data_IF_837362611605
#
_entry.id   IF_837362611605
#
_cell.length_a   1.000
_cell.length_b   1.000
_cell.length_c   1.000
_cell.angle_alpha   90.00
_cell.angle_beta   90.00
_cell.angle_gamma   90.00
#
_symmetry.space_group_name_H-M   'P 1'
#
loop_
_entity.id
_entity.type
_entity.pdbx_description
1 polymer ?
#
# COMPACT_ATOMS: atom_id res chain seq x y z
N UNK A 1 -10.22 6.14 -5.43
CA UNK A 1 -11.03 5.86 -6.05
C UNK A 1 -9.82 4.63 -6.81
N UNK A 2 -9.18 3.44 -7.15
CA UNK A 2 -8.26 3.46 -7.59
C UNK A 2 -7.90 4.33 -9.36
N UNK A 3 -7.07 5.22 -9.66
CA UNK A 3 -7.41 6.06 -10.36
C UNK A 3 -6.65 5.69 -12.09
N UNK A 4 -5.85 4.61 -11.89
CA UNK A 4 -4.91 4.48 -13.27
C UNK A 4 -5.51 3.03 -13.79
N UNK A 5 -6.44 2.21 -13.33
CA UNK A 5 -7.10 0.94 -13.75
C UNK A 5 -8.13 0.84 -14.49
N UNK A 6 -7.83 0.00 -15.22
CA UNK A 6 -8.60 -0.27 -16.86
C UNK A 6 -9.78 -0.82 -15.87
N UNK A 7 -11.21 -0.30 -16.23
CA UNK A 7 -12.56 -0.91 -15.44
C UNK A 7 -12.55 -2.45 -15.49
N UNK A 8 -11.48 -3.17 -16.37
CA UNK A 8 -11.72 -4.49 -16.31
C UNK A 8 -10.46 -4.96 -14.91
N UNK A 9 -9.48 -4.45 -14.92
CA UNK A 9 -8.80 -4.70 -13.50
C UNK A 9 -9.67 -4.27 -12.47
N UNK A 10 -10.02 -3.27 -12.21
CA UNK A 10 -10.97 -2.77 -11.05
C UNK A 10 -12.44 -3.89 -10.53
N UNK A 11 -12.64 -4.67 -11.88
CA UNK A 11 -13.84 -5.14 -11.50
C UNK A 11 -12.93 -6.75 -11.19
N UNK A 12 -11.86 -7.12 -11.37
CA UNK A 12 -11.39 -8.28 -11.13
C UNK A 12 -10.74 -8.21 -9.23
N UNK A 13 -10.12 -6.87 -8.79
CA UNK A 13 -10.16 -6.95 -7.92
C UNK A 13 -10.68 -6.60 -6.73
N UNK A 14 -12.02 -6.13 -7.15
CA UNK A 14 -12.87 -6.12 -6.16
C UNK A 14 -13.75 -7.56 -6.09
N UNK A 15 -13.69 -8.21 -7.29
CA UNK A 15 -13.90 -9.60 -7.43
C UNK A 15 -13.78 -10.70 -6.01
N UNK A 16 -11.62 -10.06 -6.17
CA UNK A 16 -11.10 -11.23 -5.70
C UNK A 16 -10.80 -10.45 -4.29
N UNK A 17 -11.13 -9.34 -3.33
CA UNK A 17 -11.37 -9.13 -2.62
C UNK A 17 -12.44 -9.27 -1.96
N UNK A 18 -13.74 -9.37 -2.17
CA UNK A 18 -14.61 -10.10 -1.78
C UNK A 18 -14.75 -11.67 -1.65
N UNK A 19 -14.08 -12.35 -3.07
CA UNK A 19 -13.56 -13.87 -2.37
C UNK A 19 -12.88 -14.18 -1.13
N UNK A 20 -12.01 -13.43 -1.01
CA UNK A 20 -10.79 -13.70 0.24
C UNK A 20 -11.27 -13.43 1.60
N UNK A 21 -12.87 -12.76 1.49
CA UNK A 21 -13.56 -12.94 2.84
C UNK A 21 -14.16 -14.08 2.97
N UNK A 22 -14.27 -14.87 2.08
CA UNK A 22 -14.80 -15.85 2.26
C UNK A 22 -14.32 -17.70 1.76
N UNK A 23 -12.77 -17.57 1.13
CA UNK A 23 -12.29 -18.50 0.95
C UNK A 23 -10.29 -18.16 0.87
N UNK A 24 -9.42 -19.27 1.22
CA UNK A 24 -8.11 -18.68 1.20
C UNK A 24 -7.37 -18.47 -0.43
N UNK A 25 -6.68 -17.87 -0.54
CA UNK A 25 -6.10 -17.32 -1.77
C UNK A 25 -5.92 -18.71 -2.90
N UNK A 26 -5.54 -20.21 -1.80
CA UNK A 26 -4.84 -20.90 -3.06
C UNK A 26 -6.31 -21.75 -3.50
N UNK A 27 -7.41 -21.65 -2.82
CA UNK A 27 -8.46 -21.80 -3.16
C UNK A 27 -9.34 -20.91 -4.26
N UNK A 28 -9.90 -20.01 -4.51
CA UNK A 28 -9.58 -19.35 -5.43
C UNK A 28 -9.44 -19.39 -6.78
N UNK A 29 -10.19 -19.69 -7.88
CA UNK A 29 -9.85 -20.07 -9.12
C UNK A 29 -10.00 -19.29 -9.66
N UNK A 30 -9.62 -19.36 -11.16
CA UNK A 30 -9.80 -17.88 -12.61
C UNK A 30 -11.34 -17.92 -12.52
N UNK A 31 -11.81 -18.98 -12.48
CA UNK A 31 -12.88 -19.32 -12.84
C UNK A 31 -13.99 -18.57 -11.82
N UNK A 32 -13.44 -18.73 -10.50
CA UNK A 32 -14.24 -17.82 -9.17
C UNK A 32 -14.51 -16.54 -9.58
N UNK A 33 -13.30 -16.21 -10.01
CA UNK A 33 -12.89 -14.67 -10.17
C UNK A 33 -13.93 -13.94 -10.92
N UNK A 34 -13.58 -14.85 -12.54
CA UNK A 34 -14.17 -14.06 -13.75
C UNK A 34 -15.73 -14.23 -13.52
N UNK A 35 -16.26 -15.56 -12.72
CA UNK A 35 -17.76 -15.08 -12.48
C UNK A 35 -18.44 -14.24 -11.60
N UNK A 36 -17.08 -13.60 -10.70
CA UNK A 36 -17.76 -12.99 -9.89
C UNK A 36 -17.90 -11.15 -10.05
N UNK A 37 -16.31 -11.40 -11.20
CA UNK A 37 -16.52 -9.66 -11.55
C UNK A 37 -17.08 -9.58 -13.06
N UNK A 38 -18.71 -10.82 -13.10
CA UNK A 38 -19.22 -10.70 -14.07
C UNK A 38 -18.55 -10.38 -15.83
N UNK A 39 -17.31 -10.80 -15.75
CA UNK A 39 -16.46 -11.21 -16.77
C UNK A 39 -16.24 -12.68 -16.98
N UNK A 40 -15.43 -12.72 -18.91
CA UNK A 40 -15.52 -13.83 -18.95
C UNK A 40 -13.91 -14.41 -18.30
N UNK A 41 -13.45 -15.35 -18.27
CA UNK A 41 -12.21 -15.82 -17.94
C UNK A 41 -10.89 -15.50 -19.53
N UNK A 42 -11.33 -15.85 -20.43
CA UNK A 42 -10.75 -15.24 -21.81
C UNK A 42 -10.34 -13.35 -21.25
N UNK A 43 -11.19 -12.80 -20.70
CA UNK A 43 -10.91 -11.28 -20.31
C UNK A 43 -9.49 -11.39 -19.63
N UNK A 44 -9.71 -12.49 -18.74
CA UNK A 44 -8.73 -12.59 -17.48
C UNK A 44 -7.35 -12.45 -18.18
N UNK A 45 -7.30 -13.68 -19.06
CA UNK A 45 -6.14 -14.16 -19.39
C UNK A 45 -5.80 -13.54 -20.74
N UNK A 46 -6.13 -12.47 -21.10
CA UNK A 46 -6.09 -11.04 -22.18
C UNK A 46 -4.91 -10.55 -20.98
N UNK A 47 -5.27 -10.03 -20.05
CA UNK A 47 -4.55 -9.15 -18.99
C UNK A 47 -3.02 -9.89 -18.13
N UNK A 48 -3.35 -11.61 -17.62
CA UNK A 48 -2.78 -11.87 -16.67
C UNK A 48 -2.82 -13.29 -17.17
N UNK A 49 -1.51 -13.98 -16.95
CA UNK A 49 -1.08 -15.37 -17.54
C UNK A 49 -1.53 -16.26 -16.05
N UNK A 50 -1.42 -16.05 -15.03
CA UNK A 50 -2.09 -16.36 -13.83
C UNK A 50 -2.26 -15.88 -12.72
N UNK A 51 -3.28 -16.46 -11.42
CA UNK A 51 -3.92 -15.54 -10.26
C UNK A 51 -2.93 -15.17 -9.74
N UNK A 52 -1.41 -15.21 -9.84
CA UNK A 52 -0.28 -15.09 -8.62
C UNK A 52 0.23 -13.61 -10.00
N UNK A 53 0.06 -13.85 -10.94
CA UNK A 53 0.47 -12.71 -11.88
C UNK A 53 -0.76 -11.93 -11.37
N UNK A 54 -1.76 -11.72 -11.80
CA UNK A 54 -3.03 -10.49 -11.40
C UNK A 54 -2.81 -10.21 -10.13
N UNK A 55 -2.27 -10.66 -9.31
CA UNK A 55 -1.84 -10.01 -7.93
C UNK A 55 -1.25 -9.59 -7.46
N UNK A 56 0.36 -9.64 -8.15
CA UNK A 56 1.74 -8.71 -8.37
C UNK A 56 0.97 -7.78 -9.51
N UNK A 57 0.55 -7.86 -10.67
CA UNK A 57 0.25 -6.73 -10.71
C UNK A 57 -0.46 -5.42 -10.82
N UNK A 58 -1.41 -6.20 -9.39
CA UNK A 58 -2.77 -5.92 -8.93
C UNK A 58 -2.02 -4.54 -7.53
N UNK A 59 -1.22 -5.47 -7.03
CA UNK A 59 -0.23 -4.00 -6.12
C UNK A 59 0.65 -3.40 -6.72
N UNK A 60 1.26 -3.37 -8.14
CA UNK A 60 1.97 -2.55 -8.63
C UNK A 60 1.03 -1.30 -8.75
N UNK A 61 -0.30 -1.58 -9.29
CA UNK A 61 -1.68 -0.32 -9.28
C UNK A 61 -1.38 0.40 -8.34
N UNK A 62 -1.53 -0.29 -7.58
CA UNK A 62 -1.72 0.30 -5.63
C UNK A 62 -0.54 1.52 -5.54
N UNK A 63 0.75 0.44 -5.65
CA UNK A 63 1.78 1.55 -5.49
C UNK A 63 2.31 2.36 -6.74
N UNK A 64 2.28 2.27 -7.23
CA UNK A 64 1.96 3.43 -8.70
C UNK A 64 0.56 4.43 -8.22
N UNK A 65 -0.62 4.20 -7.85
CA UNK A 65 -1.51 5.15 -7.47
C UNK A 65 -0.73 5.72 -6.34
N UNK A 66 -0.33 5.13 -5.11
CA UNK A 66 0.10 5.72 -4.16
C UNK A 66 1.48 6.97 -4.72
N UNK A 67 2.49 6.27 -5.35
CA UNK A 67 3.35 7.16 -5.92
C UNK A 67 2.78 8.35 -6.37
N UNK A 68 2.28 8.43 -7.54
CA UNK A 68 1.64 9.64 -8.24
C UNK A 68 0.92 10.61 -7.07
N UNK A 69 0.45 10.51 -5.53
CA UNK A 69 -0.17 11.17 -4.95
C UNK A 69 0.79 11.51 -4.03
N UNK A 70 2.23 10.92 -3.79
CA UNK A 70 3.15 11.47 -2.88
C UNK A 70 4.36 12.15 -3.83
N UNK A 71 4.33 12.14 -5.42
CA UNK A 71 5.05 12.57 -5.68
C UNK A 71 4.52 14.16 -5.88
N UNK A 72 3.28 14.46 -5.87
CA UNK A 72 2.48 15.98 -5.20
C UNK A 72 3.64 16.86 -4.25
N UNK A 73 4.03 16.06 -3.62
CA UNK A 73 5.08 17.03 -2.34
C UNK A 73 5.85 15.82 -1.44
N UNK A 74 7.28 15.76 -2.17
CA UNK A 74 8.34 14.88 -2.02
C UNK A 74 8.49 15.41 -0.23
N UNK A 75 8.59 16.24 0.13
CA UNK A 75 8.80 16.70 1.52
C UNK A 75 7.84 15.88 3.06
N UNK A 76 6.50 15.05 2.07
CA UNK A 76 5.90 14.71 2.84
C UNK A 76 5.27 15.17 3.86
N UNK A 77 4.56 16.08 3.73
CA UNK A 77 3.98 17.49 4.58
C UNK A 77 2.67 16.58 4.83
N UNK A 78 2.03 16.95 6.13
CA UNK A 78 0.95 16.16 6.33
C UNK A 78 -0.51 16.41 5.77
N UNK A 79 -0.32 17.27 4.44
CA UNK A 79 -1.99 17.33 3.19
C UNK A 79 -1.32 16.13 2.42
N UNK A 80 0.01 16.28 2.03
CA UNK A 80 -0.09 14.55 0.65
C UNK A 80 0.09 13.46 1.57
N UNK A 81 0.10 12.94 3.02
CA UNK A 81 0.81 11.77 3.21
C UNK A 81 -1.09 11.83 3.98
N UNK A 82 -1.73 13.10 4.40
CA UNK A 82 -3.15 12.24 4.81
C UNK A 82 -3.84 12.27 2.96
N UNK A 83 -3.63 12.85 2.11
CA UNK A 83 -4.40 12.50 0.81
C UNK A 83 -3.76 11.08 0.16
N UNK A 84 -2.48 10.53 0.39
CA UNK A 84 -2.39 9.12 0.14
C UNK A 84 -3.19 8.33 1.07
N UNK A 85 -3.35 8.63 2.70
CA UNK A 85 -4.10 7.60 3.54
C UNK A 85 -5.73 7.93 3.30
N UNK A 86 -5.99 8.50 2.87
CA UNK A 86 -7.43 8.80 2.24
C UNK A 86 -7.53 7.66 0.90
N UNK A 87 -6.69 8.22 0.41
CA UNK A 87 -6.45 7.03 -1.10
C UNK A 87 -6.77 5.54 -0.31
N UNK A 88 -5.78 5.32 0.92
CA UNK A 88 -6.08 4.13 1.18
C UNK A 88 -7.22 3.45 2.15
N UNK A 89 -7.52 4.27 2.74
CA UNK A 89 -8.79 4.08 3.47
C UNK A 89 -10.18 4.23 2.14
N UNK A 90 -10.53 5.03 1.34
CA UNK A 90 -11.11 4.66 0.07
C UNK A 90 -11.07 2.96 -0.42
N UNK A 91 -9.99 2.86 -0.73
CA UNK A 91 -9.62 1.23 -1.06
C UNK A 91 -9.09 -0.12 -0.23
N UNK A 92 -10.22 0.42 1.13
CA UNK A 92 -9.33 -0.45 2.40
C UNK A 92 -9.65 -1.88 2.29
N UNK A 93 -10.88 -2.12 1.28
CA UNK A 93 -11.02 -3.97 1.40
C UNK A 93 -10.18 -4.62 0.50
N UNK A 94 -9.54 -3.63 -0.59
CA UNK A 94 -8.53 -4.50 -1.56
C UNK A 94 -7.28 -4.05 -0.65
N UNK A 95 -6.85 -3.18 0.08
CA UNK A 95 -5.39 -2.98 0.97
C UNK A 95 -5.37 -4.27 2.11
N UNK A 96 -6.64 -4.05 2.49
CA UNK A 96 -6.43 -5.19 3.46
C UNK A 96 -6.10 -6.59 3.12
N UNK A 97 -7.20 -7.27 1.74
CA UNK A 97 -6.63 -8.17 1.29
C UNK A 97 -5.49 -8.59 0.86
N UNK A 98 -4.52 -7.59 0.47
CA UNK A 98 -3.59 -7.58 -0.18
C UNK A 98 -2.47 -7.67 1.51
N UNK A 99 -2.47 -7.34 2.27
CA UNK A 99 -1.82 -7.24 3.77
C UNK A 99 -1.89 -8.94 4.23
N UNK A 100 -3.00 -9.19 4.57
CA UNK A 100 -3.63 -10.28 4.55
C UNK A 100 -3.28 -11.51 4.26
N UNK A 101 -3.15 -11.33 2.55
CA UNK A 101 -3.05 -12.61 2.14
C UNK A 101 -1.76 -12.54 1.45
N UNK A 102 -1.25 -11.38 1.05
CA UNK A 102 -0.17 -11.62 0.07
C UNK A 102 1.37 -11.91 0.26
N UNK A 103 1.80 -13.54 0.10
CA UNK A 103 2.86 -13.46 1.03
C UNK A 103 4.12 -12.38 0.76
N UNK A 104 5.01 -12.78 2.04
CA UNK A 104 5.57 -11.27 2.12
C UNK A 104 5.47 -9.95 2.20
N UNK A 105 4.67 -9.07 1.97
CA UNK A 105 3.88 -8.41 1.92
C UNK A 105 4.51 -7.17 2.71
N UNK A 106 5.19 -7.55 3.68
CA UNK A 106 5.83 -6.26 4.81
C UNK A 106 6.63 -5.75 4.43
N UNK A 107 8.11 -6.74 3.93
CA UNK A 107 9.13 -6.74 3.02
C UNK A 107 8.79 -5.87 1.76
N UNK A 108 7.76 -5.95 1.19
CA UNK A 108 7.63 -5.19 0.03
C UNK A 108 6.84 -3.97 0.37
N UNK A 109 6.20 -3.69 1.61
CA UNK A 109 5.50 -2.58 2.06
C UNK A 109 6.89 -1.51 2.47
N UNK A 110 8.05 -2.35 3.02
CA UNK A 110 9.06 -1.72 4.05
C UNK A 110 9.88 -0.92 3.21
N UNK A 111 10.17 -1.86 1.90
CA UNK A 111 11.35 -1.79 1.05
C UNK A 111 10.87 -0.53 0.11
N UNK A 112 9.41 -0.57 -0.51
CA UNK A 112 8.67 0.34 -0.83
C UNK A 112 8.89 1.91 0.01
N UNK A 113 8.24 1.90 1.08
CA UNK A 113 8.77 2.79 2.01
C UNK A 113 10.00 3.39 2.09
N UNK A 114 10.94 2.84 2.33
CA UNK A 114 12.57 2.71 2.13
C UNK A 114 12.89 3.57 0.51
N UNK A 115 12.62 3.07 -0.59
CA UNK A 115 12.59 3.73 -1.57
C UNK A 115 12.11 5.05 -1.57
N UNK A 116 10.59 5.77 -1.37
CA UNK A 116 9.98 6.47 -1.21
C UNK A 116 10.82 7.67 -0.12
N UNK A 117 11.68 7.16 0.67
CA UNK A 117 12.12 8.28 1.68
C UNK A 117 13.04 8.49 1.16
N UNK A 118 14.31 7.28 0.47
CA UNK A 118 15.46 7.68 0.07
C UNK A 118 15.56 8.94 -0.92
N UNK A 119 14.34 8.57 -1.67
CA UNK A 119 13.78 9.65 -2.87
C UNK A 119 13.35 11.16 -2.60
N UNK A 120 13.65 11.17 -1.45
CA UNK A 120 12.43 12.29 -0.71
C UNK A 120 13.53 13.72 -0.94
N UNK A 121 12.67 14.91 -1.08
CA UNK A 121 13.41 16.11 -0.88
C UNK A 121 13.72 16.55 0.91
N UNK A 122 13.68 15.49 1.47
CA UNK A 122 14.06 16.22 2.65
C UNK A 122 15.38 16.29 3.08
N UNK A 123 15.16 17.95 3.41
CA UNK A 123 16.54 18.41 3.84
C UNK A 123 17.93 17.98 4.94
N UNK A 124 18.70 17.37 4.14
CA UNK A 124 19.92 17.08 5.13
C UNK A 124 19.59 15.49 5.95
N UNK A 125 18.38 14.72 5.42
CA UNK A 125 17.50 13.25 6.28
C UNK A 125 18.56 12.45 6.58
N UNK A 126 19.29 12.42 6.48
CA UNK A 126 20.87 12.06 7.47
C UNK A 126 21.68 12.61 8.12
N UNK A 127 21.25 13.17 8.38
CA UNK A 127 21.61 14.46 9.59
C UNK A 127 20.88 14.39 10.66
N UNK A 128 19.26 14.49 9.94
CA UNK A 128 18.63 14.86 10.77
C UNK A 128 17.76 13.44 11.62
N UNK A 129 18.17 12.15 10.79
CA UNK A 129 17.65 11.05 11.61
C UNK A 129 18.75 10.89 12.32
N UNK A 130 20.55 10.77 11.99
CA UNK A 130 21.37 10.67 12.89
C UNK A 130 21.60 11.51 14.40
N UNK A 131 20.75 12.17 14.05
CA UNK A 131 20.49 13.54 15.42
C UNK A 131 19.44 13.10 16.34
N UNK A 132 18.30 12.78 15.76
CA UNK A 132 17.39 12.48 16.47
C UNK A 132 17.24 10.92 17.11
N UNK A 133 17.99 9.74 16.43
CA UNK A 133 18.39 8.44 16.85
C UNK A 133 19.21 8.44 17.69
N UNK A 134 20.23 9.00 17.74
CA UNK A 134 21.65 8.91 18.11
C UNK A 134 22.43 7.43 17.85
N UNK A 135 21.86 6.92 16.44
CA UNK A 135 22.85 6.03 15.82
C UNK A 135 22.96 6.59 14.42
N UNK A 136 23.63 5.69 13.92
CA UNK A 136 24.31 5.44 12.46
C UNK A 136 23.17 5.58 11.58
N UNK A 137 23.15 6.53 10.41
CA UNK A 137 22.41 6.35 9.43
C UNK A 137 21.65 5.32 9.00
N UNK A 138 22.33 3.89 8.80
CA UNK A 138 21.79 2.68 8.53
C UNK A 138 20.71 1.97 9.47
N UNK A 139 20.72 2.75 10.69
CA UNK A 139 19.84 2.16 11.75
C UNK A 139 19.13 2.85 12.10
N UNK A 140 19.56 4.48 11.94
CA UNK A 140 18.56 5.66 12.08
C UNK A 140 17.22 5.54 11.06
N UNK A 141 17.88 5.18 9.37
CA UNK A 141 16.77 5.07 8.21
C UNK A 141 15.88 3.76 8.97
N UNK A 142 16.18 2.61 9.41
CA UNK A 142 15.55 1.44 9.67
C UNK A 142 14.75 1.74 10.45
N UNK A 143 15.00 2.14 11.54
CA UNK A 143 14.19 2.42 12.59
C UNK A 143 12.72 3.79 12.17
N UNK A 144 13.19 4.28 11.17
CA UNK A 144 12.61 5.54 11.00
C UNK A 144 11.48 5.32 9.91
N UNK A 145 11.49 4.28 8.83
CA UNK A 145 10.74 3.27 8.31
C UNK A 145 10.03 2.37 8.66
N UNK A 146 10.43 1.73 9.61
CA UNK A 146 9.87 0.82 10.96
C UNK A 146 8.65 1.39 11.70
N UNK A 147 8.80 2.29 12.02
CA UNK A 147 7.95 3.41 12.59
C UNK A 147 6.56 4.12 11.68
N UNK A 148 7.09 4.09 10.70
CA UNK A 148 5.72 4.38 9.49
C UNK A 148 5.25 3.33 9.26
N UNK A 149 5.97 2.35 9.27
CA UNK A 149 5.54 0.51 8.53
C UNK A 149 4.90 0.59 9.13
N UNK A 150 4.69 0.58 10.91
CA UNK A 150 3.66 0.06 11.92
C UNK A 150 2.97 0.47 12.40
N UNK A 151 3.05 1.79 12.01
CA UNK A 151 1.57 3.09 12.35
C UNK A 151 0.90 2.05 11.13
N UNK A 152 1.24 2.29 9.98
CA UNK A 152 0.06 2.12 8.87
C UNK A 152 -0.35 0.43 8.99
N UNK A 153 0.48 -0.47 9.27
CA UNK A 153 -0.14 -1.83 9.36
C UNK A 153 -1.06 -1.77 10.79
N UNK A 154 -0.20 -1.27 11.96
CA UNK A 154 -1.02 -0.97 12.81
C UNK A 154 -2.91 -0.94 12.59
N UNK A 155 -2.75 0.23 11.71
CA UNK A 155 -4.41 0.81 11.11
C UNK A 155 -5.22 0.15 10.32
N UNK A 156 -4.12 -0.93 9.38
CA UNK A 156 -4.89 -1.90 8.33
C UNK A 156 -5.68 -2.69 9.38
N UNK A 157 -4.61 -3.56 10.67
CA UNK A 157 -5.08 -4.46 11.00
C UNK A 157 -6.16 -4.33 12.05
N UNK A 158 -6.36 -2.96 12.21
CA UNK A 158 -7.37 -2.15 13.50
C UNK A 158 -8.77 -2.13 12.40
N UNK A 159 -8.92 -2.14 11.41
CA UNK A 159 -9.95 -2.37 10.33
C UNK A 159 -10.18 -0.65 10.00
N UNK A 160 -9.05 -0.06 10.27
CA UNK A 160 -8.78 1.58 9.40
C UNK A 160 -9.48 2.09 10.64
N UNK A 161 -9.83 2.03 11.49
CA UNK A 161 -10.92 2.86 12.66
C UNK A 161 -10.44 3.69 13.21
N UNK A 162 -9.22 4.14 12.38
CA UNK A 162 -8.94 5.95 13.19
C UNK A 162 -8.80 6.74 11.54
N UNK A 163 -9.16 8.10 11.57
CA UNK A 163 -9.35 8.75 9.95
C UNK A 163 -7.74 9.01 10.02
N UNK A 164 -7.75 9.22 8.29
CA UNK A 164 -6.68 9.43 8.03
C UNK A 164 -5.62 10.51 7.67
N UNK A 165 -6.61 11.89 8.37
CA UNK A 165 -5.88 12.72 9.32
C UNK A 165 -5.25 12.66 10.29
N UNK A 166 -5.96 11.79 11.36
CA UNK A 166 -5.07 11.24 12.56
C UNK A 166 -4.15 10.08 12.43
N UNK A 167 -3.94 9.44 11.52
CA UNK A 167 -2.73 8.73 11.14
C UNK A 167 -1.79 9.63 10.73
N UNK A 168 -2.16 10.40 9.49
CA UNK A 168 -1.09 11.96 9.23
C UNK A 168 -0.62 12.11 10.48
N UNK A 169 -1.19 12.92 11.44
CA UNK A 169 -0.68 13.40 12.62
C UNK A 169 0.40 12.42 13.36
N UNK A 170 -0.15 11.36 13.58
CA UNK A 170 0.67 10.38 14.47
C UNK A 170 2.11 9.86 13.38
N UNK A 171 1.63 9.72 12.02
CA UNK A 171 3.17 9.44 11.78
C UNK A 171 4.03 10.86 11.44
N UNK A 172 3.54 11.92 11.44
CA UNK A 172 4.24 13.32 11.41
C UNK A 172 4.68 13.75 12.76
N UNK A 173 4.18 13.33 13.91
CA UNK A 173 4.48 13.46 15.43
C UNK A 173 5.48 12.69 15.65
N UNK A 174 5.47 11.43 15.68
CA UNK A 174 6.30 10.15 16.31
C UNK A 174 7.20 10.06 15.01
N UNK A 175 7.52 10.60 13.85
CA UNK A 175 8.38 10.48 12.93
C UNK A 175 9.03 12.29 12.99
N UNK A 176 9.26 12.49 14.08
CA UNK A 176 10.26 13.95 13.95
C UNK A 176 11.69 14.01 13.59
N UNK A 177 11.99 14.21 12.24
CA UNK A 177 13.27 14.61 12.00
C UNK A 177 13.22 16.73 11.59
#
# INVERSE_FOLDING_TARGET
>A
MLVSSDNTNLKFLKAFSELLKMRRFEQIKVSDLAKKAQLSRRAFYNHYNSKEDFLRESILIIFDDITKILNNDLLYEELVLKEMLSYMYINKEIIKSFVCFFPNIDNIIKNYIKGMIIHSDIPDLQKQLETAYQVPYSFALDIYISTIESIILNWIDNDFTESPEKIAKYITSVVRI
#
